data_IF_655954670426
#
_entry.id   IF_655954670426
#
_cell.length_a   1.000
_cell.length_b   1.000
_cell.length_c   1.000
_cell.angle_alpha   90.00
_cell.angle_beta   90.00
_cell.angle_gamma   90.00
#
_symmetry.space_group_name_H-M   'P 1'
#
loop_
_entity.id
_entity.type
_entity.pdbx_description
1 polymer ?
#
# COMPACT_ATOMS: atom_id res chain seq x y z
N UNK A 1 -8.32 -1.14 22.19
CA UNK A 1 -7.79 -2.45 23.33
C UNK A 1 -7.42 -3.18 22.36
N UNK A 2 -7.24 -3.33 21.02
CA UNK A 2 -6.79 -4.72 20.25
C UNK A 2 -5.40 -4.08 20.06
N UNK A 3 -5.46 -3.12 19.78
CA UNK A 3 -3.53 -2.02 19.49
C UNK A 3 -3.31 -2.82 20.30
N UNK A 4 -3.04 -2.12 21.81
CA UNK A 4 -2.58 -2.31 22.80
C UNK A 4 -2.27 -3.98 22.65
N UNK A 5 -2.88 -5.02 22.80
CA UNK A 5 -2.90 -5.91 23.10
C UNK A 5 -1.55 -6.59 21.91
N UNK A 6 -2.26 -6.51 21.05
CA UNK A 6 -0.71 -6.76 19.96
C UNK A 6 0.42 -6.57 20.25
N UNK A 7 0.38 -5.13 20.86
CA UNK A 7 1.91 -4.28 20.72
C UNK A 7 2.31 -5.18 21.97
N UNK A 8 1.44 -5.16 23.38
CA UNK A 8 1.62 -6.34 24.25
C UNK A 8 2.46 -7.37 23.86
N UNK A 9 1.99 -8.06 22.78
CA UNK A 9 2.47 -9.49 22.55
C UNK A 9 3.68 -9.09 21.74
N UNK A 10 4.23 -8.24 21.05
CA UNK A 10 5.37 -7.23 20.39
C UNK A 10 6.18 -7.36 21.15
N UNK A 11 6.05 -6.51 22.45
CA UNK A 11 7.10 -6.46 23.44
C UNK A 11 7.61 -7.61 23.72
N UNK A 12 6.34 -8.72 24.48
CA UNK A 12 7.03 -10.30 24.91
C UNK A 12 8.10 -10.90 24.11
N UNK A 13 7.80 -10.69 22.71
CA UNK A 13 8.86 -11.11 21.37
C UNK A 13 10.46 -10.60 21.69
N UNK A 14 9.89 -9.51 21.32
CA UNK A 14 11.31 -8.73 21.62
C UNK A 14 11.94 -8.60 22.79
N UNK A 15 11.54 -9.24 23.68
CA UNK A 15 12.06 -9.52 25.49
C UNK A 15 12.29 -11.19 25.16
N UNK A 16 11.82 -11.70 24.29
CA UNK A 16 12.22 -13.13 24.00
C UNK A 16 13.83 -13.69 23.15
N UNK A 17 13.51 -12.42 22.56
CA UNK A 17 14.78 -12.64 21.72
C UNK A 17 15.51 -11.76 21.94
N UNK A 18 15.80 -10.69 23.25
CA UNK A 18 16.48 -10.04 23.64
C UNK A 18 16.92 -8.78 23.12
N UNK A 19 16.07 -8.28 22.51
CA UNK A 19 16.36 -6.85 21.13
C UNK A 19 16.67 -5.87 22.21
N UNK A 20 18.16 -5.30 21.42
CA UNK A 20 18.21 -3.93 22.28
C UNK A 20 18.02 -2.76 21.98
N UNK A 21 17.26 -3.06 20.87
CA UNK A 21 17.12 -1.67 20.14
C UNK A 21 16.15 -2.03 18.92
N UNK A 22 14.78 -1.14 19.22
CA UNK A 22 14.10 -1.04 18.53
C UNK A 22 13.21 0.26 17.87
N UNK A 23 12.55 0.76 16.68
CA UNK A 23 11.97 1.99 16.46
C UNK A 23 9.99 1.24 16.01
N UNK A 24 9.09 2.04 16.80
CA UNK A 24 7.87 2.31 16.58
C UNK A 24 7.03 3.09 15.65
N UNK A 25 7.06 3.00 14.20
CA UNK A 25 6.35 4.18 13.52
C UNK A 25 4.67 4.01 13.84
N UNK A 26 4.01 5.24 13.75
CA UNK A 26 2.63 5.37 13.52
C UNK A 26 2.70 5.94 12.15
N UNK A 27 1.81 5.92 10.93
CA UNK A 27 1.19 6.75 9.67
C UNK A 27 0.01 7.15 10.04
N UNK A 28 -0.38 7.37 8.68
CA UNK A 28 -1.65 7.69 8.85
C UNK A 28 -2.75 7.78 9.69
N UNK A 29 -2.97 6.03 10.23
CA UNK A 29 -4.02 6.04 11.39
C UNK A 29 -3.65 6.50 12.67
N UNK A 30 -2.58 6.52 12.70
CA UNK A 30 -2.34 7.08 14.20
C UNK A 30 -2.08 8.65 14.07
N UNK A 31 -1.63 9.28 13.09
CA UNK A 31 -1.17 10.57 12.89
C UNK A 31 -2.64 11.04 12.27
N UNK A 32 -3.50 10.87 12.38
CA UNK A 32 -5.10 11.56 12.09
C UNK A 32 -6.34 11.56 13.28
N UNK A 33 -5.64 11.11 14.23
CA UNK A 33 -6.62 11.26 15.42
C UNK A 33 -6.38 12.55 15.73
N UNK A 34 -7.82 12.51 16.57
CA UNK A 34 -7.90 14.07 17.20
C UNK A 34 -7.20 14.13 18.42
N UNK A 35 -6.62 12.96 18.86
CA UNK A 35 -5.97 13.36 20.77
C UNK A 35 -4.89 12.38 20.05
N UNK A 36 -3.78 12.87 19.35
CA UNK A 36 -2.71 11.63 18.32
C UNK A 36 -1.44 11.52 19.92
N UNK A 37 -1.06 12.73 20.93
CA UNK A 37 -0.93 12.91 21.82
C UNK A 37 -1.15 11.74 23.17
N UNK A 38 -2.68 11.84 23.69
CA UNK A 38 -2.71 11.10 24.47
C UNK A 38 -2.84 9.37 23.88
N UNK A 39 -3.13 9.32 22.47
CA UNK A 39 -2.74 8.15 22.25
C UNK A 39 -1.78 6.91 22.28
N UNK A 40 -0.72 8.17 22.10
CA UNK A 40 0.82 7.80 22.09
C UNK A 40 1.15 7.17 23.62
N UNK A 41 1.18 8.49 24.33
CA UNK A 41 1.10 8.39 25.60
C UNK A 41 0.43 7.03 26.45
N UNK A 42 -0.87 6.64 26.22
CA UNK A 42 -1.47 5.40 26.55
C UNK A 42 -1.07 3.97 26.05
N UNK A 43 -0.56 4.24 24.25
CA UNK A 43 0.80 3.06 24.01
C UNK A 43 1.55 2.86 24.62
N UNK A 44 2.42 4.03 25.41
CA UNK A 44 3.82 3.68 25.78
C UNK A 44 3.44 3.38 27.28
N UNK A 45 2.24 3.84 28.26
CA UNK A 45 1.94 3.17 29.22
C UNK A 45 1.43 2.03 29.53
N UNK A 46 0.59 1.48 28.55
CA UNK A 46 0.54 -0.15 28.34
C UNK A 46 1.46 -0.63 28.25
N UNK A 47 2.55 -0.27 27.24
CA UNK A 47 2.88 -1.92 25.97
C UNK A 47 4.08 -1.37 26.54
N UNK A 48 4.79 -0.48 27.08
CA UNK A 48 6.26 0.10 26.86
C UNK A 48 6.94 0.29 25.42
N UNK A 49 6.10 0.38 24.30
CA UNK A 49 6.45 0.91 23.34
C UNK A 49 6.16 2.15 22.83
N UNK A 50 6.92 3.08 22.91
CA UNK A 50 7.33 4.53 22.52
C UNK A 50 6.78 4.41 20.75
N UNK A 51 5.97 5.34 20.10
CA UNK A 51 5.75 5.15 19.06
C UNK A 51 5.75 6.32 18.75
N UNK A 52 6.62 6.56 17.18
CA UNK A 52 7.10 7.86 16.99
C UNK A 52 6.05 8.21 15.54
N UNK A 53 5.75 9.00 15.61
CA UNK A 53 4.88 9.68 14.22
C UNK A 53 5.28 10.11 13.13
N UNK A 54 5.20 9.41 12.14
CA UNK A 54 5.70 9.57 10.81
C UNK A 54 5.01 10.99 10.13
N UNK A 55 5.61 12.36 9.62
CA UNK A 55 5.09 12.91 8.87
C UNK A 55 4.73 11.81 7.24
N UNK A 56 3.94 12.87 6.64
CA UNK A 56 4.16 12.11 5.02
C UNK A 56 5.71 12.10 4.30
N UNK A 57 6.27 13.10 4.48
CA UNK A 57 7.54 13.42 4.13
C UNK A 57 8.85 12.76 4.29
N UNK A 58 8.72 11.99 5.78
CA UNK A 58 9.84 10.84 6.23
C UNK A 58 8.97 9.45 5.54
N UNK A 59 7.79 9.44 6.18
CA UNK A 59 7.43 8.22 4.59
C UNK A 59 8.05 8.18 3.75
N UNK A 60 7.25 8.91 2.77
CA UNK A 60 7.76 8.93 1.34
C UNK A 60 9.27 8.49 1.35
N UNK A 61 10.44 9.30 2.49
CA UNK A 61 11.67 9.20 2.15
C UNK A 61 11.85 7.59 2.82
N UNK A 62 11.61 6.95 3.54
CA UNK A 62 11.36 5.72 3.68
C UNK A 62 11.37 4.66 3.09
N UNK A 63 9.90 4.78 2.20
CA UNK A 63 9.40 3.97 1.05
C UNK A 63 10.34 4.30 -0.23
N UNK A 64 10.79 5.32 -0.56
CA UNK A 64 11.97 5.44 -1.58
C UNK A 64 13.28 4.94 -0.95
N UNK A 65 13.80 5.10 0.07
CA UNK A 65 15.10 4.06 0.56
C UNK A 65 15.06 2.70 0.41
N UNK A 66 13.72 2.11 1.02
CA UNK A 66 13.55 0.51 1.05
C UNK A 66 13.54 0.11 -0.47
N UNK A 67 12.91 0.65 -1.48
CA UNK A 67 13.13 0.66 -2.84
C UNK A 67 14.26 0.60 -3.32
N UNK A 68 14.85 1.80 -3.30
CA UNK A 68 16.19 2.22 -3.53
C UNK A 68 17.37 1.00 -3.31
N UNK A 69 17.06 0.21 -1.98
CA UNK A 69 17.61 -0.85 -1.54
C UNK A 69 17.78 -2.08 -2.58
N UNK A 70 17.23 -2.17 -3.75
CA UNK A 70 16.77 -3.12 -5.00
C UNK A 70 17.72 -2.81 -5.74
N UNK A 71 18.39 -1.53 -6.11
CA UNK A 71 19.83 -1.25 -6.79
C UNK A 71 19.41 -1.28 -8.09
N UNK A 72 19.60 -2.43 -9.22
CA UNK A 72 20.45 -1.27 -10.58
C UNK A 72 18.67 -1.40 -11.43
N UNK A 73 17.63 -2.41 -10.59
CA UNK A 73 16.24 -2.50 -11.30
C UNK A 73 15.73 -0.79 -10.65
N UNK A 74 15.52 -0.60 -9.80
CA UNK A 74 15.17 0.80 -9.23
C UNK A 74 16.02 1.48 -10.06
N UNK A 75 17.16 1.69 -10.39
CA UNK A 75 17.84 2.98 -11.00
C UNK A 75 17.38 3.34 -12.22
N UNK A 76 16.82 1.85 -12.90
CA UNK A 76 16.65 1.70 -14.73
C UNK A 76 15.09 2.35 -14.65
N UNK A 77 14.76 1.86 -13.63
CA UNK A 77 13.05 2.61 -13.66
C UNK A 77 12.60 3.97 -13.22
N UNK A 78 13.25 4.57 -11.70
CA UNK A 78 13.02 5.89 -11.99
C UNK A 78 13.89 6.81 -12.63
N UNK A 79 14.51 6.54 -13.89
CA UNK A 79 15.38 7.56 -15.04
C UNK A 79 14.56 7.73 -16.09
N UNK A 80 13.28 6.85 -15.93
CA UNK A 80 11.84 7.21 -16.63
C UNK A 80 10.43 7.66 -15.65
N UNK A 81 9.50 8.46 -16.38
CA UNK A 81 8.60 8.62 -15.83
C UNK A 81 8.04 8.21 -14.49
N UNK A 82 7.85 7.97 -13.66
CA UNK A 82 7.80 6.95 -12.63
C UNK A 82 7.04 7.70 -11.30
N UNK A 83 5.54 7.13 -11.04
CA UNK A 83 4.78 7.10 -9.89
C UNK A 83 5.23 5.87 -8.99
N UNK A 84 5.86 6.56 -7.62
CA UNK A 84 5.75 5.35 -6.42
C UNK A 84 4.24 5.79 -5.88
N UNK A 85 3.59 4.20 -5.59
CA UNK A 85 2.75 4.51 -5.35
C UNK A 85 2.33 3.73 -3.41
N UNK A 86 2.90 4.40 -2.13
CA UNK A 86 2.23 3.84 -0.99
C UNK A 86 0.61 3.29 -0.61
N UNK A 87 0.60 2.41 -0.73
CA UNK A 87 -1.01 1.85 -0.67
C UNK A 87 -1.05 1.51 1.07
N UNK A 88 -1.06 2.29 2.07
CA UNK A 88 -1.67 2.32 3.05
C UNK A 88 -3.10 1.90 3.91
N UNK A 89 -3.63 1.08 4.71
CA UNK A 89 -4.52 1.39 5.23
C UNK A 89 -5.96 2.35 5.42
N UNK A 90 -4.96 3.76 6.16
CA UNK A 90 -5.72 5.00 5.75
C UNK A 90 -5.62 5.97 4.26
N UNK A 91 -4.87 6.00 4.02
CA UNK A 91 -4.30 6.53 2.48
C UNK A 91 -3.38 6.02 1.89
N UNK A 92 -3.70 6.54 0.34
CA UNK A 92 -2.47 6.61 -0.48
C UNK A 92 -1.73 7.68 -0.42
N UNK A 93 -0.62 7.46 -0.97
CA UNK A 93 0.65 8.75 -1.05
C UNK A 93 1.22 8.47 -2.66
N UNK A 94 1.00 9.11 -3.35
CA UNK A 94 1.18 9.07 -4.63
C UNK A 94 2.44 10.46 -4.96
N UNK A 95 3.58 9.60 -4.82
CA UNK A 95 4.72 10.45 -5.83
C UNK A 95 5.28 10.20 -7.19
N UNK A 96 5.07 11.45 -7.78
CA UNK A 96 5.44 11.36 -9.44
C UNK A 96 7.33 11.90 -9.30
N UNK A 97 7.74 10.84 -9.81
CA UNK A 97 9.47 11.18 -9.99
C UNK A 97 9.53 11.57 -12.17
N UNK A 98 10.66 12.30 -12.58
CA UNK A 98 10.88 12.36 -13.69
C UNK A 98 12.30 12.13 -13.53
N UNK A 99 13.06 11.56 -14.39
CA UNK A 99 14.57 11.22 -13.81
C UNK A 99 15.35 11.26 -12.61
N UNK A 100 14.42 10.42 -12.05
CA UNK A 100 15.01 10.53 -10.57
C UNK A 100 14.78 11.27 -9.35
N UNK A 101 14.11 12.50 -10.41
CA UNK A 101 13.74 14.23 -9.48
C UNK A 101 12.22 13.94 -9.50
N UNK A 102 12.24 14.27 -7.82
CA UNK A 102 10.55 14.12 -7.58
C UNK A 102 9.97 15.29 -7.89
N UNK A 103 8.77 15.14 -8.91
CA UNK A 103 8.20 16.42 -9.14
C UNK A 103 6.91 16.77 -8.41
N UNK A 104 6.34 15.69 -7.71
CA UNK A 104 5.33 16.35 -6.66
C UNK A 104 5.02 14.61 -5.80
N UNK A 105 4.14 15.25 -4.76
CA UNK A 105 3.64 14.02 -3.84
C UNK A 105 2.23 14.25 -3.58
N UNK A 106 1.22 13.95 -3.48
CA UNK A 106 0.16 14.00 -2.60
C UNK A 106 -0.31 12.74 -1.68
N UNK A 107 -0.97 12.84 -0.90
CA UNK A 107 -1.55 12.11 -0.03
C UNK A 107 -3.61 11.88 -0.35
N UNK A 108 -3.46 11.15 -0.53
CA UNK A 108 -4.79 10.92 -1.37
C UNK A 108 -5.58 9.92 0.21
N UNK A 109 -6.86 10.39 1.28
CA UNK A 109 -7.50 9.65 1.68
C UNK A 109 -8.05 8.17 1.16
N UNK A 110 -7.90 7.24 0.32
CA UNK A 110 -8.01 6.48 -0.08
C UNK A 110 -7.23 5.07 0.31
N UNK A 111 -7.15 4.29 1.23
CA UNK A 111 -6.92 3.74 2.25
C UNK A 111 -7.08 2.27 2.24
N UNK A 112 -6.75 1.46 2.06
CA UNK A 112 -7.28 0.00 1.52
C UNK A 112 -8.26 0.37 2.63
N UNK A 113 -7.58 0.25 4.11
CA UNK A 113 -9.30 -0.39 5.52
C UNK A 113 -9.92 0.84 5.38
N UNK A 114 -9.48 2.01 5.13
CA UNK A 114 -10.93 2.95 5.15
C UNK A 114 -12.12 3.06 3.76
N UNK A 115 -11.27 2.00 2.57
CA UNK A 115 -12.62 1.84 1.80
C UNK A 115 -12.95 0.61 2.26
N UNK A 116 -12.59 -0.32 3.33
CA UNK A 116 -13.07 -1.80 3.45
C UNK A 116 -14.50 -1.53 4.68
N UNK A 117 -14.12 -0.13 5.47
CA UNK A 117 -14.79 0.12 6.45
C UNK A 117 -16.15 0.93 6.05
N UNK A 118 -15.58 1.77 5.07
CA UNK A 118 -16.91 2.17 4.25
C UNK A 118 -17.72 1.12 3.56
N UNK A 119 -17.36 0.35 2.82
CA UNK A 119 -18.00 -0.77 1.74
C UNK A 119 -18.89 -1.64 2.95
N UNK A 120 -18.55 -2.00 4.42
CA UNK A 120 -18.89 -2.91 5.06
C UNK A 120 -20.09 -1.72 6.15
N UNK A 121 -20.15 -0.45 6.14
CA UNK A 121 -21.11 0.71 6.52
C UNK A 121 -22.28 0.70 5.68
N UNK A 122 -21.94 0.25 3.93
CA UNK A 122 -22.65 0.43 3.11
C UNK A 122 -23.32 -0.65 2.53
N UNK A 123 -23.22 -1.74 3.59
CA UNK A 123 -23.54 -3.25 3.38
C UNK A 123 -23.59 -3.69 1.86
N UNK A 124 -22.06 -3.47 0.99
CA UNK A 124 -21.80 -3.58 0.15
C UNK A 124 -21.77 -5.05 -0.31
N UNK A 125 -22.28 -5.66 -1.29
CA UNK A 125 -21.80 -7.19 -1.63
C UNK A 125 -20.65 -6.96 -2.58
N UNK A 126 -20.47 -8.46 -2.88
CA UNK A 126 -18.67 -8.54 -3.53
C UNK A 126 -19.10 -8.31 -5.14
N UNK A 127 -20.13 -8.28 -5.26
CA UNK A 127 -20.56 -8.17 -7.23
C UNK A 127 -20.58 -6.11 -7.20
N UNK A 128 -20.85 -5.32 -5.94
CA UNK A 128 -20.74 -3.86 -5.88
C UNK A 128 -19.66 -3.46 -5.92
N UNK A 129 -18.62 -4.10 -5.23
CA UNK A 129 -17.59 -3.72 -4.04
C UNK A 129 -16.43 -2.91 -5.29
N UNK A 130 -16.24 -3.34 -6.19
CA UNK A 130 -15.36 -2.88 -7.21
C UNK A 130 -15.77 -1.49 -7.80
N UNK A 131 -17.47 -1.31 -8.14
CA UNK A 131 -17.88 0.06 -8.57
C UNK A 131 -18.25 0.87 -7.38
N UNK A 132 -18.35 0.52 -6.32
CA UNK A 132 -18.35 1.34 -5.02
C UNK A 132 -16.79 2.10 -4.62
N UNK A 133 -15.56 1.12 -4.88
CA UNK A 133 -14.21 1.57 -4.61
C UNK A 133 -13.81 2.40 -5.57
N UNK A 134 -14.52 2.37 -6.94
CA UNK A 134 -14.18 3.19 -8.35
C UNK A 134 -14.70 4.31 -8.37
N UNK A 135 -15.94 3.97 -7.79
CA UNK A 135 -16.69 5.75 -7.15
C UNK A 135 -16.44 6.72 -6.20
N UNK A 136 -16.02 5.82 -5.11
CA UNK A 136 -15.27 6.15 -3.78
C UNK A 136 -13.86 7.13 -4.24
N UNK A 137 -13.34 6.50 -4.80
CA UNK A 137 -12.30 7.21 -5.61
C UNK A 137 -12.00 7.75 -6.93
N UNK A 138 -13.13 8.13 -7.41
CA UNK A 138 -12.97 8.74 -8.52
C UNK A 138 -13.12 10.15 -8.48
N UNK A 139 -13.49 10.97 -7.45
CA UNK A 139 -13.19 12.54 -7.12
C UNK A 139 -12.24 12.52 -6.74
N UNK A 140 -11.27 12.16 -5.61
CA UNK A 140 -9.90 12.59 -5.56
C UNK A 140 -9.01 12.32 -6.55
N UNK A 141 -9.17 11.08 -7.61
CA UNK A 141 -8.45 10.81 -7.95
C UNK A 141 -8.86 11.81 -9.58
N UNK A 142 -9.82 12.22 -9.45
CA UNK A 142 -10.40 12.99 -10.63
C UNK A 142 -9.28 14.41 -10.48
N UNK A 143 -9.58 14.64 -9.50
CA UNK A 143 -8.84 16.70 -8.74
C UNK A 143 -7.36 16.09 -8.77
N UNK A 144 -6.73 15.11 -8.22
CA UNK A 144 -5.21 14.69 -7.96
C UNK A 144 -5.15 14.65 -9.95
N UNK A 145 -5.62 14.34 -10.69
CA UNK A 145 -5.25 14.26 -12.51
C UNK A 145 -5.33 15.77 -13.04
N UNK A 146 -6.12 16.60 -12.47
CA UNK A 146 -6.70 18.13 -12.73
C UNK A 146 -5.37 18.76 -12.47
N UNK A 147 -5.25 18.75 -10.80
CA UNK A 147 -4.25 19.30 -10.25
C UNK A 147 -2.55 19.02 -10.47
N UNK A 148 -2.24 17.84 -10.15
CA UNK A 148 -0.99 16.79 -10.02
C UNK A 148 -0.22 16.75 -11.41
N UNK A 149 -0.98 15.26 -11.76
CA UNK A 149 -0.61 14.76 -12.98
C UNK A 149 -1.04 15.30 -14.12
N UNK A 150 -2.20 15.97 -14.58
CA UNK A 150 -2.15 17.06 -15.64
C UNK A 150 -1.76 16.32 -16.50
N UNK A 151 -1.46 17.09 -18.11
CA UNK A 151 -0.67 16.17 -18.98
C UNK A 151 0.39 14.81 -19.31
N UNK A 152 0.98 14.77 -17.95
CA UNK A 152 1.89 13.70 -17.88
C UNK A 152 1.48 12.47 -17.94
N UNK A 153 2.06 11.66 -19.22
CA UNK A 153 2.12 10.29 -19.12
C UNK A 153 3.20 9.65 -18.02
N UNK A 154 3.25 8.50 -17.21
CA UNK A 154 3.61 7.75 -16.70
C UNK A 154 3.73 6.41 -16.73
N UNK A 155 5.19 6.11 -17.10
CA UNK A 155 5.53 4.59 -17.61
C UNK A 155 5.22 3.72 -17.14
N UNK A 156 5.90 4.13 -15.68
CA UNK A 156 6.25 2.99 -14.91
C UNK A 156 5.51 3.41 -13.32
N UNK A 157 4.99 2.18 -12.85
CA UNK A 157 4.03 2.42 -11.62
C UNK A 157 5.35 1.61 -10.65
N UNK A 158 5.63 1.77 -9.77
CA UNK A 158 6.11 0.86 -8.39
C UNK A 158 4.57 1.09 -7.07
N UNK A 159 4.81 0.14 -6.34
CA UNK A 159 3.80 0.05 -5.44
C UNK A 159 4.59 -0.59 -4.33
N UNK A 160 4.75 0.24 -3.18
CA UNK A 160 4.84 -0.22 -1.71
C UNK A 160 3.58 -0.68 -0.95
N UNK A 161 3.02 -1.77 -1.03
CA UNK A 161 2.40 -2.26 -0.14
C UNK A 161 2.08 -3.91 0.77
N UNK A 162 1.32 -3.91 1.35
CA UNK A 162 1.03 -5.01 2.52
C UNK A 162 0.14 -6.10 1.66
N UNK A 163 -0.79 -5.98 0.54
CA UNK A 163 -1.76 -6.50 0.18
C UNK A 163 -1.24 -6.95 -1.18
N UNK A 164 -1.12 -6.31 -2.46
CA UNK A 164 -0.62 -6.98 -3.41
C UNK A 164 0.77 -7.14 -4.14
N UNK A 165 1.78 -6.57 -3.51
CA UNK A 165 3.17 -6.88 -3.82
C UNK A 165 3.44 -8.47 -3.10
N UNK A 166 2.72 -9.02 -1.96
CA UNK A 166 2.86 -10.02 -1.67
C UNK A 166 2.69 -11.39 -2.75
N UNK A 167 1.58 -10.74 -3.72
CA UNK A 167 0.78 -11.69 -4.45
C UNK A 167 2.06 -11.75 -6.23
N UNK A 168 2.20 -10.64 -5.92
CA UNK A 168 2.93 -10.14 -7.13
C UNK A 168 4.66 -10.78 -7.18
N UNK A 169 5.02 -10.67 -5.60
CA UNK A 169 6.67 -11.31 -5.86
C UNK A 169 6.30 -12.79 -5.75
N UNK A 170 5.20 -13.59 -5.54
CA UNK A 170 4.78 -14.97 -5.62
C UNK A 170 4.78 -14.80 -6.92
N UNK A 171 4.21 -14.39 -7.67
CA UNK A 171 3.99 -14.72 -9.25
C UNK A 171 5.32 -14.64 -10.11
N UNK A 172 6.06 -13.94 -9.55
CA UNK A 172 7.90 -13.57 -9.54
C UNK A 172 8.47 -14.98 -9.66
N UNK A 173 8.16 -15.29 -8.35
CA UNK A 173 9.09 -16.71 -8.31
C UNK A 173 8.45 -18.11 -8.98
N UNK A 174 7.20 -17.70 -9.02
CA UNK A 174 6.60 -18.79 -10.27
C UNK A 174 6.86 -19.01 -11.62
N UNK A 175 7.37 -17.87 -11.95
CA UNK A 175 7.91 -17.50 -13.61
C UNK A 175 9.72 -17.48 -13.93
N UNK A 176 10.08 -17.72 -11.82
CA UNK A 176 11.90 -17.64 -12.27
C UNK A 176 12.13 -16.23 -12.61
N UNK A 177 11.61 -15.61 -12.78
CA UNK A 177 12.06 -14.25 -13.08
C UNK A 177 12.94 -13.11 -11.97
N UNK A 178 12.39 -13.72 -11.02
CA UNK A 178 12.71 -12.45 -9.65
C UNK A 178 12.60 -11.27 -9.60
N UNK A 179 11.99 -10.95 -10.75
CA UNK A 179 11.70 -9.27 -10.81
C UNK A 179 9.70 -9.31 -10.70
N UNK A 180 9.23 -8.90 -9.86
CA UNK A 180 7.95 -8.51 -9.73
C UNK A 180 7.56 -7.65 -10.57
N UNK A 181 7.76 -7.53 -11.43
CA UNK A 181 6.77 -6.52 -12.56
C UNK A 181 5.33 -7.40 -13.27
N UNK A 182 4.55 -6.72 -12.88
CA UNK A 182 3.23 -6.92 -13.55
C UNK A 182 2.91 -5.88 -14.63
N UNK A 183 2.56 -6.68 -15.73
CA UNK A 183 2.10 -6.17 -17.21
C UNK A 183 0.38 -5.84 -17.33
N UNK A 184 -0.03 -5.48 -18.05
CA UNK A 184 -1.97 -5.36 -17.59
C UNK A 184 -2.75 -6.10 -18.03
N UNK A 185 -2.06 -7.72 -18.78
CA UNK A 185 -2.49 -8.76 -18.96
C UNK A 185 -2.31 -9.51 -17.47
N UNK A 186 -0.78 -9.45 -17.30
CA UNK A 186 -0.93 -10.47 -15.59
C UNK A 186 -1.90 -9.86 -14.90
N UNK A 187 -2.07 -8.37 -14.85
CA UNK A 187 -2.94 -8.00 -14.00
C UNK A 187 -4.58 -7.96 -14.09
N UNK A 188 -5.08 -7.85 -15.37
CA UNK A 188 -6.01 -7.99 -15.88
C UNK A 188 -6.47 -9.86 -15.78
N UNK A 189 -5.92 -10.67 -15.59
CA UNK A 189 -6.08 -12.24 -15.10
C UNK A 189 -6.12 -12.35 -13.58
N UNK A 190 -5.73 -11.16 -12.69
CA UNK A 190 -5.85 -11.35 -11.35
C UNK A 190 -6.93 -10.49 -10.80
N UNK A 191 -7.16 -9.35 -11.92
CA UNK A 191 -8.78 -9.05 -11.48
C UNK A 191 -9.93 -9.97 -11.61
N UNK A 192 -9.94 -10.42 -12.64
CA UNK A 192 -10.62 -12.21 -13.11
C UNK A 192 -10.57 -12.67 -12.25
N UNK A 193 -9.95 -13.17 -11.58
CA UNK A 193 -9.65 -14.10 -10.27
C UNK A 193 -10.30 -13.76 -9.28
N UNK A 194 -10.08 -12.45 -8.96
CA UNK A 194 -11.19 -12.02 -7.97
C UNK A 194 -12.20 -11.67 -7.82
N UNK A 195 -13.13 -11.28 -9.71
CA UNK A 195 -14.33 -11.43 -10.01
C UNK A 195 -15.22 -12.90 -9.48
N UNK A 196 -14.16 -13.91 -10.27
CA UNK A 196 -15.07 -15.01 -10.41
C UNK A 196 -14.79 -15.83 -9.55
N UNK A 197 -14.28 -15.91 -8.55
CA UNK A 197 -13.74 -16.83 -7.36
C UNK A 197 -14.63 -15.94 -5.85
N UNK A 198 -14.99 -17.30 -4.87
CA UNK A 198 -15.15 -16.61 -3.79
C UNK A 198 -13.72 -16.85 -2.56
N UNK A 199 -14.25 -15.85 -1.93
CA UNK A 199 -13.12 -15.42 -0.86
C UNK A 199 -12.26 -16.99 -0.28
N UNK A 200 -12.62 -17.74 0.32
CA UNK A 200 -12.06 -19.30 0.70
C UNK A 200 -11.34 -19.50 -0.27
N UNK A 201 -11.27 -19.93 -1.52
CA UNK A 201 -10.93 -20.30 -2.76
C UNK A 201 -9.07 -19.25 -2.69
N UNK A 202 -10.02 -17.78 -3.27
CA UNK A 202 -8.75 -16.60 -3.13
C UNK A 202 -7.99 -17.14 -1.93
N UNK A 203 -8.92 -17.09 -0.79
CA UNK A 203 -7.37 -16.84 0.11
C UNK A 203 -6.66 -18.53 0.41
N UNK A 204 -7.17 -19.84 0.15
CA UNK A 204 -6.20 -21.25 -0.05
C UNK A 204 -4.86 -20.63 -1.31
N UNK A 205 -5.17 -19.83 -2.35
CA UNK A 205 -4.62 -19.65 -3.89
C UNK A 205 -3.48 -18.84 -3.53
N UNK A 206 -3.71 -17.84 -2.78
CA UNK A 206 -2.95 -16.64 -2.45
C UNK A 206 -2.17 -16.61 -1.41
N UNK A 207 -2.26 -17.66 -0.66
CA UNK A 207 -1.85 -18.24 0.65
C UNK A 207 -1.85 -16.93 2.16
N UNK A 208 -3.26 -16.79 2.29
CA UNK A 208 -3.25 -15.99 3.09
C UNK A 208 -4.72 -15.98 3.71
N UNK A 209 -4.58 -15.28 4.85
CA UNK A 209 -5.99 -15.76 5.69
C UNK A 209 -7.23 -14.74 4.96
N UNK A 210 -8.49 -15.57 4.98
CA UNK A 210 -9.77 -15.12 4.27
C UNK A 210 -9.60 -13.52 4.61
N UNK A 211 -10.48 -13.14 5.54
CA UNK A 211 -9.96 -11.51 6.01
C UNK A 211 -9.25 -10.53 5.73
N UNK A 212 -8.32 -11.15 4.42
CA UNK A 212 -7.16 -10.17 3.85
C UNK A 212 -7.39 -10.40 2.10
N UNK A 213 -8.35 -11.06 1.84
CA UNK A 213 -9.01 -11.05 0.89
C UNK A 213 -9.59 -10.22 0.28
N UNK A 214 -10.33 -9.03 0.98
CA UNK A 214 -11.03 -8.44 -0.06
C UNK A 214 -10.17 -6.91 0.22
N UNK A 215 -9.17 -6.81 1.25
CA UNK A 215 -8.04 -6.12 1.00
C UNK A 215 -7.04 -5.69 -0.13
N UNK A 216 -7.21 -7.37 -0.30
CA UNK A 216 -6.60 -7.43 -1.82
C UNK A 216 -6.67 -6.87 -3.03
N UNK A 217 -8.44 -6.97 -3.09
CA UNK A 217 -9.28 -6.68 -3.98
C UNK A 217 -9.08 -5.31 -4.25
N UNK A 218 -9.91 -4.75 -2.84
CA UNK A 218 -9.37 -2.87 -3.12
C UNK A 218 -8.19 -2.71 -3.52
N UNK A 219 -6.93 -2.94 -2.67
CA UNK A 219 -5.89 -2.50 -3.35
C UNK A 219 -5.48 -2.81 -4.97
N UNK A 220 -6.01 -4.06 -5.21
CA UNK A 220 -5.88 -3.91 -7.18
C UNK A 220 -6.93 -3.54 -7.66
N UNK A 221 -8.57 -3.22 -7.17
CA UNK A 221 -9.18 -1.80 -7.99
C UNK A 221 -8.71 -0.58 -8.20
N UNK A 222 -8.07 -0.18 -6.76
CA UNK A 222 -7.05 1.20 -6.71
C UNK A 222 -5.72 1.59 -7.61
N UNK A 223 -5.08 0.32 -7.49
CA UNK A 223 -3.86 0.30 -8.35
C UNK A 223 -4.34 0.10 -9.80
N UNK A 224 -5.36 -0.54 -10.33
CA UNK A 224 -5.75 -0.34 -11.54
C UNK A 224 -6.48 0.85 -12.23
N UNK A 225 -7.08 1.63 -11.31
CA UNK A 225 -7.59 2.71 -11.35
C UNK A 225 -6.59 3.68 -11.57
N UNK A 226 -5.60 3.80 -11.01
CA UNK A 226 -4.41 4.79 -11.26
C UNK A 226 -3.87 4.48 -12.04
N UNK A 227 -2.98 3.20 -12.37
CA UNK A 227 -2.76 2.90 -13.48
C UNK A 227 -3.24 3.28 -15.10
N UNK A 228 -4.19 3.10 -14.61
CA UNK A 228 -5.22 3.64 -16.32
C UNK A 228 -5.14 5.05 -16.25
N UNK A 229 -5.64 6.21 -15.09
CA UNK A 229 -5.47 7.32 -15.14
C UNK A 229 -3.90 8.18 -15.31
N UNK A 230 -2.93 7.30 -15.30
CA UNK A 230 -1.85 7.49 -15.64
C UNK A 230 -1.22 7.12 -16.99
N UNK A 231 -1.94 6.22 -17.53
CA UNK A 231 -1.22 5.34 -18.78
C UNK A 231 -0.21 4.84 -18.72
N UNK A 232 -0.26 3.80 -17.51
CA UNK A 232 1.35 3.53 -16.85
C UNK A 232 1.13 1.76 -17.12
N UNK A 233 2.10 1.43 -17.87
CA UNK A 233 1.98 0.23 -18.91
C UNK A 233 2.48 -1.17 -17.75
N UNK A 234 3.14 -0.76 -16.98
CA UNK A 234 4.43 -1.47 -16.31
C UNK A 234 4.01 -1.54 -14.60
N UNK A 235 3.37 -2.15 -14.31
CA UNK A 235 3.35 -2.06 -12.52
C UNK A 235 5.12 -2.92 -12.12
N UNK A 236 5.61 -2.48 -11.35
CA UNK A 236 6.81 -3.11 -10.40
C UNK A 236 6.37 -3.00 -9.09
N UNK A 237 6.18 -4.35 -7.96
CA UNK A 237 6.35 -4.62 -6.85
C UNK A 237 6.92 -4.96 -6.06
N UNK A 238 8.33 -4.23 -5.92
CA UNK A 238 9.46 -5.21 -5.70
C UNK A 238 9.68 -5.64 -3.99
N UNK A 239 8.27 -5.86 -3.18
CA UNK A 239 8.26 -6.82 -2.22
C UNK A 239 9.05 -5.76 -1.12
N UNK A 240 9.03 -4.50 -1.12
CA UNK A 240 9.30 -4.67 0.44
C UNK A 240 8.72 -3.17 1.19
N UNK A 241 8.73 -2.94 2.21
CA UNK A 241 7.53 -2.42 2.83
C UNK A 241 8.18 -1.22 3.34
N UNK A 242 7.70 0.00 3.94
CA UNK A 242 7.77 1.08 5.02
C UNK A 242 9.23 0.67 6.08
N UNK A 243 9.36 -0.48 6.49
CA UNK A 243 10.03 -0.99 7.54
C UNK A 243 11.42 -1.48 7.20
N UNK A 244 11.94 -1.84 5.61
CA UNK A 244 12.97 -1.89 5.19
C UNK A 244 13.46 -0.41 4.83
N UNK A 245 12.68 1.13 5.10
CA UNK A 245 13.79 1.66 4.57
C UNK A 245 14.80 2.54 5.68
#
# INVERSE_FOLDING_TARGET
>A
DDLCHTLKEFSQIMESYKVIAYKAYGTSAIRETENTLILQDQIEQRTGIRVEILSNSEQRFLDYKSIASKGETFRRIIEEKTAILDIGGGSIQISLFDKDTLVSTQNLRLGVLRLQELLNHLNAGSTQMEQLVDELATAQLDDYKKLYLKDREIKNIIIVDDYLSPWAVRKAHERGDGNAMVDSKAFDQLMEALRARGTTELAKRMDIAEEKVPLVYISAVLTKRIAELMGAALIWAPGVTLCDG
#
